data_IF_128962510961
#
_entry.id   IF_128962510961
#
_cell.length_a   1.000
_cell.length_b   1.000
_cell.length_c   1.000
_cell.angle_alpha   90.00
_cell.angle_beta   90.00
_cell.angle_gamma   90.00
#
_symmetry.space_group_name_H-M   'P 1'
#
loop_
_entity.id
_entity.type
_entity.pdbx_description
1 polymer ?
#
# COMPACT_ATOMS: atom_id res chain seq x y z
N UNK A 1 -10.99 34.70 15.51
CA UNK A 1 -10.32 33.66 15.90
C UNK A 1 -9.88 33.19 14.26
N UNK A 2 -10.55 32.68 13.25
CA UNK A 2 -10.03 32.30 12.45
C UNK A 2 -8.53 32.24 11.80
N UNK A 3 -8.21 33.73 11.99
CA UNK A 3 -6.97 34.65 11.40
C UNK A 3 -5.70 33.80 12.08
N UNK A 4 -5.93 33.74 13.61
CA UNK A 4 -4.97 33.26 14.17
C UNK A 4 -5.10 31.62 13.94
N UNK A 5 -5.74 31.01 13.64
CA UNK A 5 -5.74 29.68 12.95
C UNK A 5 -5.18 29.39 12.07
N UNK A 6 -5.24 30.41 11.06
CA UNK A 6 -4.70 30.51 9.88
C UNK A 6 -3.01 30.59 9.81
N UNK A 7 -2.83 31.58 10.96
CA UNK A 7 -1.28 32.31 10.93
C UNK A 7 -0.86 31.30 11.78
N UNK A 8 -0.72 30.30 12.65
CA UNK A 8 -0.26 28.91 13.77
C UNK A 8 -0.27 28.23 12.34
N UNK A 9 -0.92 28.03 11.29
CA UNK A 9 -1.31 26.71 10.81
C UNK A 9 0.30 27.22 9.82
N UNK A 10 0.26 28.74 8.89
CA UNK A 10 1.49 28.91 8.27
C UNK A 10 2.89 28.35 8.69
N UNK A 11 3.35 28.46 10.34
CA UNK A 11 4.09 28.53 10.87
C UNK A 11 4.10 27.23 10.80
N UNK A 12 3.79 26.49 11.29
CA UNK A 12 3.84 25.01 11.33
C UNK A 12 3.93 24.33 9.47
N UNK A 13 3.50 24.53 8.78
CA UNK A 13 3.48 24.59 7.47
C UNK A 13 4.88 24.87 7.26
N UNK A 14 5.29 25.98 6.97
CA UNK A 14 6.80 26.79 7.33
C UNK A 14 8.25 25.72 7.67
N UNK A 15 8.14 25.41 9.20
CA UNK A 15 8.59 24.44 9.80
C UNK A 15 8.81 22.75 8.97
N UNK A 16 7.50 22.54 8.80
CA UNK A 16 7.22 21.17 7.66
C UNK A 16 8.22 21.23 7.08
N UNK A 17 7.91 22.58 6.02
CA UNK A 17 8.73 22.52 4.92
C UNK A 17 10.03 22.07 4.71
N UNK A 18 11.03 22.91 6.11
CA UNK A 18 12.32 23.10 6.22
C UNK A 18 12.87 21.59 6.44
N UNK A 19 11.43 20.94 7.27
CA UNK A 19 12.04 19.25 7.58
C UNK A 19 11.86 18.22 6.52
N UNK A 20 10.87 18.74 5.16
CA UNK A 20 10.66 17.97 3.96
C UNK A 20 11.66 17.97 3.40
N UNK A 21 12.58 18.98 3.25
CA UNK A 21 13.70 19.09 2.23
C UNK A 21 14.82 19.13 3.07
N UNK A 22 14.92 19.02 4.10
CA UNK A 22 16.24 17.97 4.77
C UNK A 22 16.17 16.98 5.41
N UNK A 23 14.97 16.26 5.63
CA UNK A 23 15.50 15.13 6.38
C UNK A 23 14.43 13.85 5.64
N UNK A 24 13.44 14.50 4.75
CA UNK A 24 12.38 13.26 3.82
C UNK A 24 13.02 12.77 3.22
N UNK A 25 13.90 11.76 3.07
CA UNK A 25 14.71 10.66 1.47
C UNK A 25 13.75 11.18 0.19
N UNK A 26 12.35 10.68 0.49
CA UNK A 26 11.69 10.69 -0.67
C UNK A 26 11.17 12.04 -0.86
N UNK A 27 11.54 13.08 -0.50
CA UNK A 27 10.78 14.43 -1.17
C UNK A 27 11.99 14.67 -2.01
N UNK A 28 13.28 14.67 -1.11
CA UNK A 28 14.89 15.22 -1.59
C UNK A 28 14.84 14.27 -3.41
N UNK A 29 14.69 12.73 -3.15
CA UNK A 29 14.49 11.99 -3.95
C UNK A 29 13.64 12.69 -5.62
N UNK A 30 12.73 12.92 -5.19
CA UNK A 30 11.20 13.93 -6.22
C UNK A 30 11.55 15.13 -6.79
N UNK A 31 12.55 16.39 -5.49
CA UNK A 31 12.88 17.62 -5.92
C UNK A 31 14.45 17.26 -6.90
N UNK A 32 14.77 16.56 -6.54
CA UNK A 32 16.29 16.07 -7.57
C UNK A 32 16.17 15.44 -8.97
N UNK A 33 14.77 14.78 -8.88
CA UNK A 33 14.33 14.51 -9.96
C UNK A 33 13.49 15.61 -11.22
N UNK A 34 13.02 16.38 -10.07
CA UNK A 34 12.56 18.15 -11.05
C UNK A 34 13.68 18.55 -11.31
N UNK A 35 14.80 18.79 -10.46
CA UNK A 35 15.78 19.63 -10.43
C UNK A 35 16.99 19.19 -12.08
N UNK A 36 16.90 17.84 -11.73
CA UNK A 36 17.67 17.27 -13.26
C UNK A 36 16.74 17.13 -14.50
N UNK A 37 15.70 17.29 -14.25
CA UNK A 37 14.99 16.81 -15.25
C UNK A 37 15.46 17.93 -16.48
N UNK A 38 15.39 17.72 -18.12
CA UNK A 38 15.19 19.07 -19.11
C UNK A 38 14.04 18.90 -19.31
N UNK A 39 12.98 18.21 -19.18
CA UNK A 39 11.87 17.97 -19.74
C UNK A 39 10.95 19.09 -18.47
N UNK A 40 10.99 20.15 -18.70
CA UNK A 40 10.12 21.08 -17.68
C UNK A 40 9.16 22.28 -18.53
N UNK A 41 7.74 22.39 -17.82
CA UNK A 41 7.14 23.81 -18.37
C UNK A 41 8.00 24.53 -18.15
N UNK A 42 7.55 25.90 -18.32
CA UNK A 42 8.08 27.15 -18.56
C UNK A 42 7.98 27.91 -16.91
N UNK A 43 8.94 28.06 -16.42
CA UNK A 43 8.71 28.24 -15.25
C UNK A 43 7.96 29.14 -14.23
N UNK A 44 7.54 30.14 -15.13
CA UNK A 44 6.44 31.00 -14.81
C UNK A 44 5.13 30.32 -14.72
N UNK A 45 4.70 29.50 -15.43
CA UNK A 45 3.60 28.07 -15.26
C UNK A 45 3.68 27.52 -14.59
N UNK A 46 5.76 26.69 -13.71
CA UNK A 46 5.42 25.77 -12.71
C UNK A 46 5.02 26.66 -11.77
N UNK A 47 5.32 28.14 -11.25
CA UNK A 47 5.58 29.00 -9.93
C UNK A 47 3.96 29.38 -10.16
N UNK A 48 3.00 29.29 -10.97
CA UNK A 48 2.02 29.98 -10.71
C UNK A 48 1.42 28.54 -10.73
N UNK A 49 1.27 27.41 -11.23
CA UNK A 49 0.63 25.82 -10.57
C UNK A 49 0.83 25.86 -8.65
N UNK A 50 2.39 25.78 -9.00
CA UNK A 50 2.25 25.49 -7.22
C UNK A 50 2.13 26.55 -6.35
N UNK A 51 2.02 27.71 -7.03
CA UNK A 51 0.99 28.68 -5.80
C UNK A 51 -0.56 28.30 -5.76
N UNK A 52 -1.14 27.99 -6.97
CA UNK A 52 -2.26 27.91 -6.82
C UNK A 52 -2.63 26.70 -6.02
N UNK A 53 -2.39 25.64 -6.28
CA UNK A 53 -2.29 24.54 -5.59
C UNK A 53 -2.29 24.43 -4.08
N UNK A 54 -0.74 25.88 -3.51
CA UNK A 54 -0.54 26.01 -2.01
C UNK A 54 -1.76 26.38 -1.64
N UNK A 55 -2.24 27.50 -2.19
CA UNK A 55 -3.72 27.89 -1.87
C UNK A 55 -4.70 27.53 -1.86
N UNK A 56 -5.07 26.44 -2.35
CA UNK A 56 -6.03 25.56 -2.46
C UNK A 56 -6.05 24.99 -1.49
N UNK A 57 -4.71 23.75 -0.99
CA UNK A 57 -4.54 22.69 -0.53
C UNK A 57 -4.40 23.71 1.41
N UNK A 58 -3.61 24.87 0.95
CA UNK A 58 -3.26 25.58 2.65
C UNK A 58 -2.26 25.05 3.03
N UNK A 59 -1.49 23.96 2.16
CA UNK A 59 -0.58 23.50 2.60
C UNK A 59 0.67 23.17 1.26
N UNK A 60 2.08 23.48 1.29
CA UNK A 60 2.82 23.45 0.35
C UNK A 60 2.86 22.28 -0.37
N UNK A 61 2.53 22.08 -1.57
CA UNK A 61 2.09 21.40 -2.73
C UNK A 61 3.17 20.17 -2.76
N UNK A 62 3.59 19.27 -2.04
CA UNK A 62 4.77 17.93 -1.87
C UNK A 62 4.22 17.08 -3.62
N UNK A 63 3.11 17.19 -3.90
CA UNK A 63 2.69 16.22 -4.86
C UNK A 63 2.74 16.59 -6.34
N UNK A 64 3.35 18.00 -6.15
CA UNK A 64 3.34 18.40 -7.51
C UNK A 64 4.91 17.89 -7.86
N UNK A 65 5.65 17.56 -7.04
CA UNK A 65 7.05 17.30 -7.53
C UNK A 65 6.65 15.18 -7.20
N UNK A 66 6.07 15.06 -6.82
CA UNK A 66 6.10 13.61 -6.17
C UNK A 66 5.14 13.14 -7.50
N UNK A 67 4.44 13.72 -8.49
CA UNK A 67 3.37 13.31 -9.60
C UNK A 67 4.27 14.15 -10.63
N UNK A 68 5.25 14.76 -10.58
CA UNK A 68 5.88 15.00 -11.90
C UNK A 68 4.92 16.40 -12.71
N UNK A 69 4.10 17.22 -11.96
CA UNK A 69 3.40 17.61 -12.82
C UNK A 69 4.02 18.91 -13.19
N UNK A 70 4.88 19.36 -13.58
CA UNK A 70 6.10 20.46 -13.72
C UNK A 70 6.70 19.67 -15.33
N UNK A 71 6.03 18.48 -15.65
CA UNK A 71 6.79 18.03 -16.72
C UNK A 71 5.94 18.33 -17.99
N UNK A 72 6.69 19.04 -19.06
CA UNK A 72 5.70 18.86 -20.18
C UNK A 72 4.85 17.60 -20.49
N UNK A 73 5.06 16.47 -20.33
CA UNK A 73 4.64 14.98 -20.53
C UNK A 73 2.93 14.81 -19.82
N UNK A 74 2.96 16.21 -18.52
CA UNK A 74 1.97 15.91 -18.07
C UNK A 74 1.19 16.96 -18.72
N UNK A 75 -0.29 16.38 -18.50
CA UNK A 75 -1.56 16.86 -19.63
C UNK A 75 -2.40 17.02 -18.70
N UNK A 76 -2.32 17.14 -17.08
CA UNK A 76 -3.69 17.66 -16.47
C UNK A 76 -3.73 18.96 -16.18
N UNK A 77 -4.51 19.73 -15.87
CA UNK A 77 -4.92 20.95 -16.34
C UNK A 77 -4.96 21.51 -14.26
N UNK A 78 -4.79 22.27 -13.82
CA UNK A 78 -4.71 23.32 -12.57
C UNK A 78 -5.89 22.07 -11.88
N UNK A 79 -7.02 22.44 -12.47
CA UNK A 79 -8.46 22.05 -11.18
C UNK A 79 -8.24 20.43 -11.54
N UNK A 80 -7.29 19.54 -12.59
CA UNK A 80 -7.29 18.13 -12.15
C UNK A 80 -6.61 17.74 -11.23
N UNK A 81 -5.19 19.01 -11.38
CA UNK A 81 -4.08 18.45 -10.45
C UNK A 81 -4.54 18.87 -8.74
N UNK A 82 -5.81 19.67 -8.67
CA UNK A 82 -6.03 19.69 -7.35
C UNK A 82 -7.00 18.81 -6.65
N UNK A 83 -7.40 17.25 -7.71
CA UNK A 83 -7.81 16.11 -7.33
C UNK A 83 -6.60 15.43 -6.31
N UNK A 84 -5.52 15.59 -7.07
CA UNK A 84 -4.49 14.74 -5.92
C UNK A 84 -4.25 15.62 -4.39
N UNK A 85 -4.20 14.84 -3.92
CA UNK A 85 -4.07 15.52 -2.43
C UNK A 85 -2.61 14.98 -1.76
N UNK A 86 -2.19 16.51 -1.10
CA UNK A 86 -1.08 15.94 -0.37
C UNK A 86 -1.02 15.08 0.33
N UNK A 87 0.00 14.21 0.50
CA UNK A 87 -0.08 13.20 2.04
C UNK A 87 0.09 13.44 3.09
N UNK A 88 0.52 15.05 3.20
CA UNK A 88 0.77 15.47 4.80
C UNK A 88 -0.75 15.57 5.03
N UNK A 89 -1.64 16.22 4.25
CA UNK A 89 -2.78 16.95 4.55
C UNK A 89 -3.68 15.51 4.85
N UNK A 90 -3.57 14.68 3.94
CA UNK A 90 -4.46 13.22 4.36
C UNK A 90 -4.15 12.83 5.60
N UNK A 91 -2.85 12.21 5.38
CA UNK A 91 -2.75 11.93 7.19
C UNK A 91 -2.90 12.36 8.18
N UNK A 92 -2.88 13.69 8.23
CA UNK A 92 -2.81 14.57 9.31
C UNK A 92 -3.90 15.46 9.06
N UNK A 93 -5.14 15.28 8.29
CA UNK A 93 -6.01 15.99 8.53
C UNK A 93 -7.53 15.35 7.94
N UNK A 94 -7.42 14.62 7.10
CA UNK A 94 -8.37 13.70 6.05
C UNK A 94 -8.40 12.30 7.54
N UNK A 95 -7.27 11.19 7.57
CA UNK A 95 -7.27 10.20 8.01
C UNK A 95 -7.79 10.31 9.47
N UNK A 96 -7.14 11.23 10.08
CA UNK A 96 -8.07 11.46 11.62
C UNK A 96 -9.55 11.35 11.88
N UNK A 97 -9.95 12.24 11.26
CA UNK A 97 -11.28 11.79 10.73
C UNK A 97 -11.98 11.10 10.85
N UNK A 98 -11.73 9.52 10.12
CA UNK A 98 -12.44 8.52 10.08
C UNK A 98 -11.42 7.64 10.80
N UNK A 99 -10.74 7.66 11.40
CA UNK A 99 -9.79 6.81 12.69
C UNK A 99 -8.78 7.43 13.89
N UNK A 100 -8.69 6.60 14.39
CA UNK A 100 -7.65 6.97 15.55
C UNK A 100 -6.67 6.21 15.10
N UNK A 101 -5.30 7.25 14.34
CA UNK A 101 -4.18 6.62 13.85
C UNK A 101 -3.11 5.81 14.67
N UNK A 102 -2.96 6.23 15.88
CA UNK A 102 -2.52 5.47 17.10
C UNK A 102 -2.93 4.07 17.37
N UNK A 103 -4.28 4.40 17.32
CA UNK A 103 -4.73 2.75 18.22
C UNK A 103 -5.19 2.01 16.79
N UNK A 104 -5.31 2.49 15.65
CA UNK A 104 -5.55 1.71 14.31
C UNK A 104 -4.36 0.98 13.77
N UNK A 105 -3.31 1.57 14.34
CA UNK A 105 -1.58 1.24 13.51
C UNK A 105 -1.51 0.50 14.30
N UNK A 106 -1.18 0.37 15.87
CA UNK A 106 -0.55 -0.69 16.81
C UNK A 106 -1.62 -1.91 16.48
N UNK A 107 -2.88 -2.15 16.36
CA UNK A 107 -3.77 -2.98 15.88
C UNK A 107 -3.36 -3.81 14.43
N UNK A 108 -3.10 -2.86 13.45
CA UNK A 108 -2.97 -3.58 11.58
C UNK A 108 -1.62 -3.67 11.85
N UNK A 109 -0.56 -2.91 12.62
CA UNK A 109 1.00 -3.43 11.59
C UNK A 109 1.51 -4.52 12.41
N UNK A 110 0.81 -4.97 13.43
CA UNK A 110 1.46 -6.35 14.20
C UNK A 110 1.07 -7.29 13.43
N UNK A 111 1.49 -8.22 12.27
CA UNK A 111 1.42 -8.94 11.78
C UNK A 111 0.49 -10.22 12.47
N UNK A 112 1.25 -10.48 13.90
CA UNK A 112 0.63 -11.43 14.53
C UNK A 112 -0.64 -11.21 14.79
N UNK A 113 -0.88 -9.92 15.73
CA UNK A 113 -2.40 -9.83 15.82
C UNK A 113 -3.26 -9.44 14.53
N UNK A 114 -3.00 -8.69 13.60
CA UNK A 114 -3.89 -8.88 12.18
C UNK A 114 -4.10 -10.42 11.52
N UNK A 115 -3.41 -11.25 11.82
CA UNK A 115 -3.46 -12.42 11.37
C UNK A 115 -4.70 -12.88 12.32
N UNK A 116 -4.73 -12.88 13.63
CA UNK A 116 -5.37 -13.54 14.43
C UNK A 116 -7.36 -12.73 14.05
N UNK A 117 -6.97 -11.19 14.31
CA UNK A 117 -7.93 -10.82 13.62
C UNK A 117 -9.20 -11.30 12.29
N UNK A 118 -8.07 -11.56 11.32
CA UNK A 118 -8.33 -11.79 9.93
C UNK A 118 -9.06 -13.62 10.13
N UNK A 119 -8.61 -14.87 11.13
CA UNK A 119 -8.87 -15.40 11.30
C UNK A 119 -9.83 -15.42 11.94
N UNK A 120 -10.20 -14.92 13.17
CA UNK A 120 -11.15 -14.72 14.19
C UNK A 120 -12.54 -14.34 13.59
N UNK A 121 -12.22 -13.33 12.26
CA UNK A 121 -13.20 -12.96 11.57
C UNK A 121 -13.85 -13.30 9.96
N UNK A 122 -12.62 -14.67 9.96
CA UNK A 122 -12.98 -15.52 8.49
C UNK A 122 -13.10 -14.66 7.26
N UNK A 123 -11.75 -13.59 7.61
CA UNK A 123 -11.24 -12.87 6.45
C UNK A 123 -10.25 -13.92 6.04
N UNK A 124 -10.23 -14.60 4.35
CA UNK A 124 -9.27 -15.29 3.89
C UNK A 124 -7.99 -14.86 3.70
N UNK A 125 -7.45 -15.65 4.60
CA UNK A 125 -5.49 -14.94 4.44
C UNK A 125 -4.64 -16.24 4.44
N UNK A 126 -3.46 -16.14 3.74
CA UNK A 126 -2.47 -16.94 4.21
C UNK A 126 -2.74 -18.31 5.04
N UNK A 127 -2.06 -19.29 4.93
CA UNK A 127 -1.71 -20.01 6.21
C UNK A 127 -0.63 -19.85 6.71
N UNK A 128 -1.07 -19.81 8.11
CA UNK A 128 0.05 -19.62 9.01
C UNK A 128 0.38 -20.83 9.69
N UNK A 129 1.79 -21.21 9.41
CA UNK A 129 2.34 -22.47 10.11
C UNK A 129 2.53 -22.42 11.55
N UNK A 130 3.30 -21.34 12.13
CA UNK A 130 3.18 -20.49 13.38
C UNK A 130 4.06 -19.26 13.42
N UNK A 131 3.95 -18.88 14.64
CA UNK A 131 4.65 -17.43 15.21
C UNK A 131 5.73 -18.34 16.06
N UNK A 132 6.52 -17.29 15.94
CA UNK A 132 7.60 -17.13 16.54
C UNK A 132 7.94 -15.92 17.68
N UNK A 133 7.96 -15.76 18.84
CA UNK A 133 7.93 -15.03 19.44
C UNK A 133 8.82 -14.99 20.62
N UNK A 134 10.33 -13.81 20.32
CA UNK A 134 11.52 -14.36 20.99
C UNK A 134 12.07 -16.00 20.80
N UNK A 135 12.13 -16.65 22.06
CA UNK A 135 12.59 -18.27 21.73
C UNK A 135 11.92 -19.33 21.47
N UNK A 136 10.58 -18.79 21.84
CA UNK A 136 9.10 -19.14 21.72
C UNK A 136 8.55 -19.54 20.66
N UNK A 137 7.70 -20.77 19.84
CA UNK A 137 7.18 -20.64 19.45
C UNK A 137 5.70 -21.12 19.38
N UNK A 138 4.90 -20.53 18.57
CA UNK A 138 3.33 -20.91 18.71
C UNK A 138 2.49 -21.86 17.23
N UNK A 139 1.80 -22.67 17.77
CA UNK A 139 0.99 -23.24 16.60
C UNK A 139 0.14 -22.71 16.71
N UNK A 140 -1.17 -22.65 15.75
CA UNK A 140 -2.64 -22.28 15.89
C UNK A 140 -3.61 -21.34 17.20
N UNK A 141 -3.50 -20.25 16.95
CA UNK A 141 -4.26 -18.98 17.63
C UNK A 141 -3.17 -18.70 19.01
N UNK A 142 -2.04 -19.14 18.29
CA UNK A 142 -0.89 -18.94 19.46
C UNK A 142 -1.20 -19.13 20.71
N UNK A 143 -1.52 -19.91 20.98
CA UNK A 143 -2.16 -20.18 22.12
C UNK A 143 -0.92 -21.52 22.72
N UNK A 144 -0.48 -22.25 22.19
CA UNK A 144 0.26 -23.09 22.20
C UNK A 144 1.65 -23.94 22.16
N UNK A 145 2.19 -23.40 23.21
CA UNK A 145 3.85 -23.50 23.13
C UNK A 145 3.90 -25.48 22.25
N UNK A 146 5.03 -24.79 21.45
CA UNK A 146 5.59 -26.14 20.70
C UNK A 146 7.01 -26.30 20.83
N UNK A 147 7.32 -27.31 20.26
CA UNK A 147 8.84 -28.07 20.49
C UNK A 147 9.21 -28.41 19.45
N UNK A 148 11.09 -28.65 19.18
CA UNK A 148 11.82 -28.86 18.01
C UNK A 148 10.81 -29.70 17.02
N UNK A 149 10.45 -30.76 17.31
CA UNK A 149 10.09 -31.70 16.09
C UNK A 149 8.28 -31.15 15.91
N UNK A 150 7.66 -30.34 16.50
CA UNK A 150 6.29 -30.21 16.16
C UNK A 150 6.75 -29.18 15.07
N UNK A 151 7.71 -28.51 15.56
CA UNK A 151 8.28 -27.27 14.29
C UNK A 151 8.59 -27.47 13.12
N UNK A 152 9.39 -28.99 13.30
CA UNK A 152 10.03 -29.07 11.84
C UNK A 152 8.86 -30.28 10.99
N UNK A 153 8.13 -30.53 12.12
CA UNK A 153 7.12 -31.74 11.25
C UNK A 153 6.38 -30.64 10.23
N UNK A 154 5.51 -29.51 11.16
CA UNK A 154 4.54 -28.65 10.60
C UNK A 154 5.78 -27.63 9.48
N UNK A 155 7.02 -27.82 9.10
CA UNK A 155 7.93 -27.33 7.93
C UNK A 155 7.61 -28.35 6.87
N UNK A 156 7.89 -29.76 7.51
CA UNK A 156 8.24 -30.79 6.24
C UNK A 156 6.96 -31.04 5.69
N UNK A 157 5.11 -31.19 6.64
CA UNK A 157 4.60 -31.11 6.42
C UNK A 157 3.86 -30.45 5.00
N UNK A 158 4.21 -28.90 5.26
CA UNK A 158 3.88 -28.23 4.34
C UNK A 158 4.08 -28.67 2.60
N UNK A 159 3.01 -28.26 2.22
CA UNK A 159 2.50 -28.52 0.75
C UNK A 159 2.95 -27.83 -0.27
N UNK A 160 3.40 -26.33 0.02
CA UNK A 160 3.82 -24.95 -0.91
C UNK A 160 4.81 -24.97 -1.14
N UNK A 161 5.20 -24.47 -2.31
CA UNK A 161 6.50 -24.16 -3.12
C UNK A 161 7.32 -23.67 -2.49
N UNK A 162 7.01 -22.61 -1.61
CA UNK A 162 8.21 -21.32 -0.96
C UNK A 162 7.09 -21.72 0.89
N UNK A 163 8.13 -20.80 1.82
CA UNK A 163 7.74 -20.29 2.73
C UNK A 163 8.14 -19.32 3.29
N UNK A 164 7.01 -18.07 3.65
CA UNK A 164 7.72 -17.15 4.39
C UNK A 164 7.85 -16.95 5.57
N UNK A 165 8.99 -16.18 6.20
CA UNK A 165 9.14 -15.68 7.05
C UNK A 165 9.63 -14.57 7.40
N UNK A 166 8.31 -13.57 7.90
CA UNK A 166 7.84 -12.10 8.22
C UNK A 166 8.45 -11.95 9.63
N UNK A 167 9.60 -10.87 9.72
CA UNK A 167 9.11 -10.08 10.81
C UNK A 167 8.02 -9.29 11.01
N UNK A 168 7.62 -9.37 12.46
CA UNK A 168 6.14 -9.32 13.22
C UNK A 168 5.66 -7.67 12.82
N UNK A 169 6.91 -6.71 12.89
CA UNK A 169 7.45 -5.26 12.70
C UNK A 169 7.99 -5.29 11.66
N UNK A 170 7.92 -3.66 10.82
CA UNK A 170 8.46 -3.65 9.95
C UNK A 170 7.68 -3.54 8.66
N UNK A 171 8.34 -2.52 7.31
CA UNK A 171 7.24 -2.34 6.18
C UNK A 171 8.30 -2.61 4.87
N UNK A 172 7.77 -2.74 3.66
CA UNK A 172 8.66 -2.47 2.58
C UNK A 172 9.09 -4.13 2.29
N UNK A 173 8.40 -4.92 2.90
CA UNK A 173 9.14 -6.26 2.40
C UNK A 173 10.52 -6.06 3.26
N UNK A 174 11.01 -5.25 3.95
CA UNK A 174 12.39 -5.46 5.06
C UNK A 174 12.65 -6.87 5.81
N UNK A 175 13.40 -7.26 5.18
CA UNK A 175 13.67 -8.59 6.46
C UNK A 175 12.94 -10.08 6.27
N UNK A 176 11.87 -10.21 5.17
CA UNK A 176 11.26 -11.07 4.80
C UNK A 176 12.26 -12.45 4.09
N UNK A 177 12.64 -13.26 4.89
CA UNK A 177 13.28 -14.54 3.95
C UNK A 177 12.36 -15.76 3.29
N UNK A 178 12.57 -15.78 2.14
CA UNK A 178 11.82 -16.53 1.43
C UNK A 178 12.41 -18.22 0.90
N UNK A 179 11.87 -18.93 1.86
CA UNK A 179 12.44 -20.10 1.69
C UNK A 179 11.51 -20.89 0.56
N UNK A 180 12.95 -21.84 -0.23
CA UNK A 180 12.30 -22.80 -1.49
C UNK A 180 12.11 -24.30 -1.20
N UNK A 181 11.25 -24.68 -1.40
CA UNK A 181 11.47 -26.44 -1.28
C UNK A 181 12.13 -26.82 -2.39
N UNK A 182 13.05 -27.86 -1.44
CA UNK A 182 14.20 -28.47 -2.53
C UNK A 182 13.62 -29.78 -1.50
N UNK A 183 13.17 -30.95 -2.44
CA UNK A 183 12.80 -32.33 -1.81
C UNK A 183 11.75 -32.23 -0.95
N UNK A 184 12.49 -32.73 0.76
CA UNK A 184 11.09 -32.62 1.26
C UNK A 184 11.62 -31.45 2.04
N UNK A 185 12.23 -30.66 2.22
CA UNK A 185 12.81 -29.77 2.93
C UNK A 185 13.04 -28.27 2.35
N UNK A 186 12.72 -26.92 3.39
CA UNK A 186 12.80 -25.76 2.84
C UNK A 186 14.35 -25.46 3.36
N UNK A 187 14.51 -24.31 1.74
CA UNK A 187 16.01 -24.04 1.98
C UNK A 187 15.88 -21.93 1.86
N UNK A 188 16.94 -21.68 2.17
CA UNK A 188 16.96 -20.01 1.91
C UNK A 188 18.73 -19.87 2.28
N UNK A 189 19.23 -19.52 1.09
CA UNK A 189 20.39 -19.19 0.67
C UNK A 189 21.60 -20.36 0.69
N UNK A 190 20.84 -21.76 0.77
CA UNK A 190 21.58 -23.11 0.75
C UNK A 190 21.80 -23.44 2.66
N UNK A 191 20.76 -22.90 3.46
CA UNK A 191 20.91 -23.45 4.73
C UNK A 191 19.50 -23.82 4.94
N UNK A 192 19.21 -25.17 5.96
CA UNK A 192 17.76 -25.49 5.80
C UNK A 192 17.44 -24.62 6.35
N UNK A 193 15.80 -24.60 6.76
CA UNK A 193 14.83 -23.97 7.52
C UNK A 193 14.74 -25.12 8.77
N UNK A 194 14.62 -25.21 9.67
CA UNK A 194 14.42 -25.88 10.58
C UNK A 194 14.54 -24.96 12.12
N UNK A 195 13.70 -25.51 13.27
CA UNK A 195 13.76 -25.04 14.49
C UNK A 195 15.29 -24.15 14.76
N UNK A 196 16.35 -24.68 14.63
CA UNK A 196 17.42 -24.04 15.00
C UNK A 196 17.75 -22.64 13.94
N UNK A 197 17.31 -22.86 12.82
CA UNK A 197 17.32 -21.80 12.04
C UNK A 197 16.73 -20.65 12.43
N UNK A 198 15.57 -20.87 12.67
CA UNK A 198 14.61 -19.77 13.04
C UNK A 198 14.76 -19.51 14.41
N UNK A 199 15.24 -20.28 15.73
CA UNK A 199 15.29 -19.94 16.84
C UNK A 199 16.75 -18.68 16.59
N UNK A 200 17.68 -19.23 15.69
CA UNK A 200 18.92 -17.94 15.26
C UNK A 200 18.62 -16.44 14.76
N UNK A 201 16.98 -16.45 14.70
CA UNK A 201 16.85 -15.08 13.86
C UNK A 201 16.27 -14.47 15.34
N UNK A 202 16.86 -13.02 15.39
CA UNK A 202 16.77 -12.13 16.35
C UNK A 202 15.45 -11.23 16.09
N UNK A 203 14.44 -11.15 17.22
CA UNK A 203 12.88 -10.68 17.39
C UNK A 203 12.11 -11.67 16.71
N UNK A 204 10.58 -11.55 16.37
CA UNK A 204 8.87 -12.21 16.31
C UNK A 204 9.01 -11.89 15.30
N UNK A 205 8.85 -12.92 14.82
CA UNK A 205 7.94 -13.63 13.18
C UNK A 205 6.95 -14.17 12.83
N UNK A 206 6.16 -13.92 11.94
CA UNK A 206 5.23 -15.05 11.62
C UNK A 206 5.62 -15.65 10.32
N UNK A 207 5.58 -17.27 10.44
CA UNK A 207 5.91 -18.25 9.62
C UNK A 207 4.68 -18.37 8.35
N UNK A 208 4.26 -18.23 7.19
CA UNK A 208 3.41 -18.80 6.13
C UNK A 208 3.60 -19.09 5.03
N UNK A 209 2.18 -19.99 4.65
CA UNK A 209 2.98 -21.17 3.15
C UNK A 209 3.13 -19.86 2.18
N UNK A 210 4.01 -19.93 1.02
CA UNK A 210 3.74 -19.49 -0.03
C UNK A 210 2.64 -19.29 -0.64
N UNK A 211 1.95 -18.09 -1.13
CA UNK A 211 0.81 -18.09 -2.14
C UNK A 211 1.04 -18.29 -3.18
N UNK A 212 0.51 -18.93 -3.85
CA UNK A 212 0.11 -19.51 -5.45
C UNK A 212 -1.38 -18.30 -6.13
N UNK A 213 -0.42 -17.46 -6.76
CA UNK A 213 -1.15 -16.66 -7.07
C UNK A 213 -2.01 -17.21 -8.53
N UNK A 214 -2.99 -16.74 -9.01
CA UNK A 214 -3.99 -17.18 -10.16
C UNK A 214 -3.13 -16.81 -11.58
N UNK A 215 -3.86 -18.25 -12.22
CA UNK A 215 -2.85 -18.64 -13.57
C UNK A 215 -2.56 -16.99 -14.48
N UNK A 216 -3.60 -16.27 -14.71
CA UNK A 216 -3.36 -14.55 -15.17
C UNK A 216 -3.03 -13.67 -14.83
N UNK A 217 -2.72 -13.94 -12.98
CA UNK A 217 -1.72 -12.62 -12.46
C UNK A 217 -0.67 -12.95 -12.67
N UNK A 218 -0.37 -14.53 -12.82
CA UNK A 218 1.03 -15.20 -13.35
C UNK A 218 1.79 -14.89 -14.55
N UNK A 219 0.70 -14.91 -15.83
CA UNK A 219 1.16 -13.98 -17.22
C UNK A 219 1.81 -12.97 -16.82
N UNK A 220 1.08 -12.10 -16.17
CA UNK A 220 1.75 -10.39 -16.25
C UNK A 220 2.86 -10.44 -15.56
N UNK A 221 3.15 -11.29 -14.38
CA UNK A 221 4.53 -11.17 -13.89
C UNK A 221 4.39 -12.43 -12.92
N UNK A 222 5.21 -13.52 -13.02
CA UNK A 222 5.39 -14.93 -12.21
C UNK A 222 6.39 -14.96 -10.80
N UNK A 223 7.69 -13.95 -10.80
CA UNK A 223 8.59 -14.10 -10.16
C UNK A 223 8.26 -13.82 -8.27
N UNK A 224 7.14 -12.84 -8.78
CA UNK A 224 6.52 -12.52 -7.22
C UNK A 224 4.49 -12.72 -7.35
N UNK A 225 3.83 -12.60 -5.78
CA UNK A 225 3.24 -12.38 -5.43
C UNK A 225 2.68 -11.16 -5.92
N UNK A 226 2.05 -11.02 -7.46
CA UNK A 226 1.29 -9.29 -8.04
C UNK A 226 -0.06 -8.86 -6.72
N UNK A 227 -0.10 -8.33 -6.03
CA UNK A 227 -1.01 -8.12 -5.30
C UNK A 227 -1.73 -6.73 -5.77
N UNK A 228 -3.28 -6.92 -5.33
CA UNK A 228 -3.71 -5.22 -5.21
C UNK A 228 -3.70 -4.50 -4.39
N UNK A 229 -3.36 -3.70 -4.32
CA UNK A 229 -3.60 -2.46 -3.14
C UNK A 229 -5.30 -1.73 -3.49
N UNK A 230 -5.92 -2.20 -2.69
CA UNK A 230 -7.32 -1.65 -2.59
C UNK A 230 -7.50 -0.81 -1.46
N UNK A 231 -8.26 0.37 -1.71
CA UNK A 231 -8.62 1.68 -0.76
C UNK A 231 -10.29 1.09 -0.11
N UNK A 232 -10.23 1.10 0.63
CA UNK A 232 -11.30 0.89 1.37
C UNK A 232 -11.85 2.23 2.58
N UNK A 233 -12.92 2.54 2.69
CA UNK A 233 -13.67 3.76 3.59
C UNK A 233 -15.04 2.92 4.44
N UNK A 234 -14.93 2.72 5.36
CA UNK A 234 -16.64 2.55 5.89
C UNK A 234 -16.81 4.30 6.64
N UNK A 235 -18.17 4.97 5.98
CA UNK A 235 -18.77 6.24 6.20
C UNK A 235 -18.94 6.12 7.68
N UNK A 236 -19.78 7.38 7.91
CA UNK A 236 -20.05 7.29 9.32
C UNK A 236 -21.99 6.81 9.11
N UNK A 237 -22.38 6.62 8.31
CA UNK A 237 -23.53 5.68 8.09
C UNK A 237 -23.09 4.04 8.12
N UNK A 238 -21.96 4.09 8.26
CA UNK A 238 -21.80 2.04 8.58
C UNK A 238 -21.68 1.90 7.20
N UNK A 239 -21.87 2.25 5.68
CA UNK A 239 -21.73 1.84 4.69
C UNK A 239 -19.98 1.73 4.06
N UNK A 240 -19.42 0.34 3.57
CA UNK A 240 -18.33 0.26 3.31
C UNK A 240 -18.47 0.55 1.84
N UNK A 241 -17.28 0.85 1.40
CA UNK A 241 -17.21 1.44 0.08
C UNK A 241 -15.46 1.05 -0.87
N UNK A 242 -14.88 0.68 -1.99
CA UNK A 242 -13.97 0.46 -2.26
C UNK A 242 -14.06 1.55 -3.25
N UNK A 243 -13.22 2.31 -2.80
CA UNK A 243 -12.72 3.75 -3.54
C UNK A 243 -11.41 3.64 -4.54
N UNK A 244 -10.66 2.35 -4.16
CA UNK A 244 -9.65 2.74 -5.65
C UNK A 244 -8.79 1.44 -5.58
N UNK A 245 -8.25 0.74 -6.44
CA UNK A 245 -7.40 -0.56 -6.25
C UNK A 245 -6.09 0.09 -7.93
N UNK A 246 -4.99 -0.67 -6.89
CA UNK A 246 -4.25 -0.55 -8.31
C UNK A 246 -3.46 -1.92 -8.03
N UNK A 247 -3.53 -2.70 -9.00
CA UNK A 247 -2.61 -4.13 -9.54
C UNK A 247 -0.80 -3.93 -9.10
N UNK A 248 -0.04 -4.09 -7.98
CA UNK A 248 1.33 -3.92 -8.14
C UNK A 248 2.05 -5.01 -8.28
N UNK A 249 3.23 -5.06 -9.31
CA UNK A 249 4.00 -6.09 -9.74
C UNK A 249 5.32 -5.84 -9.45
N UNK A 250 6.08 -7.09 -9.00
CA UNK A 250 7.93 -7.33 -9.21
C UNK A 250 7.79 -6.77 -10.79
N UNK A 251 8.69 -6.33 -11.31
CA UNK A 251 10.09 -6.04 -12.15
C UNK A 251 11.33 -6.70 -11.89
N UNK A 252 12.67 -6.35 -13.06
CA UNK A 252 13.70 -7.33 -13.00
C UNK A 252 14.22 -7.99 -12.22
N UNK A 253 13.23 -9.30 -12.16
CA UNK A 253 13.72 -10.89 -11.14
C UNK A 253 12.69 -10.09 -10.15
N UNK A 254 12.58 -9.33 -9.43
CA UNK A 254 12.43 -9.40 -7.70
C UNK A 254 11.68 -10.31 -7.44
N UNK A 255 11.42 -10.56 -6.14
CA UNK A 255 10.23 -11.56 -5.89
C UNK A 255 9.46 -11.15 -5.31
N UNK A 256 9.46 -10.00 -4.86
CA UNK A 256 8.66 -8.77 -3.83
C UNK A 256 7.78 -7.58 -5.33
N UNK A 257 6.66 -7.26 -4.95
CA UNK A 257 5.98 -6.44 -5.87
C UNK A 257 6.00 -4.80 -5.11
N UNK A 258 6.52 -4.50 -3.99
CA UNK A 258 6.29 -3.52 -3.55
C UNK A 258 6.92 -2.23 -4.19
N UNK A 259 6.02 -1.02 -4.52
CA UNK A 259 6.51 -0.04 -5.17
C UNK A 259 7.94 0.64 -4.54
N UNK A 260 7.90 0.71 -3.30
CA UNK A 260 9.12 1.03 -2.59
C UNK A 260 10.63 0.23 -3.01
N UNK A 261 10.17 -1.00 -3.71
CA UNK A 261 11.53 -1.69 -3.82
C UNK A 261 11.57 -1.84 -5.11
N UNK A 262 10.89 -0.52 -6.25
CA UNK A 262 11.13 -0.24 -7.34
C UNK A 262 10.37 -1.26 -8.17
N UNK A 263 9.25 -1.68 -7.80
CA UNK A 263 7.74 -2.44 -8.60
C UNK A 263 7.48 -1.26 -9.68
N UNK A 264 6.49 -1.39 -10.17
CA UNK A 264 5.59 -1.22 -10.83
C UNK A 264 4.02 -1.29 -10.50
N UNK A 265 3.10 -0.46 -11.17
CA UNK A 265 1.61 -0.24 -11.07
C UNK A 265 0.27 0.27 -11.88
N UNK A 266 -0.67 -0.61 -12.00
CA UNK A 266 -1.88 0.06 -12.77
C UNK A 266 -2.61 -0.14 -12.22
N UNK A 267 -3.54 0.82 -12.37
CA UNK A 267 -5.05 1.43 -11.51
C UNK A 267 -5.73 0.47 -12.05
N UNK A 268 -6.67 0.34 -11.56
CA UNK A 268 -7.87 -1.16 -12.01
C UNK A 268 -9.16 -0.15 -11.83
N UNK A 269 -9.89 -0.45 -13.13
CA UNK A 269 -11.12 0.34 -13.10
C UNK A 269 -12.35 -0.54 -12.08
N UNK A 270 -13.00 0.05 -11.45
CA UNK A 270 -13.83 -0.61 -10.35
C UNK A 270 -15.03 -1.36 -10.84
N UNK A 271 -15.69 -1.00 -12.12
CA UNK A 271 -16.68 -1.27 -13.04
C UNK A 271 -16.15 -2.73 -13.68
N UNK A 272 -15.37 -2.90 -14.73
CA UNK A 272 -14.98 -4.09 -15.56
C UNK A 272 -14.20 -4.87 -14.70
N UNK A 273 -13.01 -4.51 -14.04
CA UNK A 273 -11.68 -5.17 -13.47
C UNK A 273 -10.67 -4.97 -14.31
N UNK A 274 -10.95 -4.33 -15.51
CA UNK A 274 -9.95 -4.50 -16.31
C UNK A 274 -8.55 -3.12 -16.26
N UNK A 275 -8.08 -2.36 -16.90
CA UNK A 275 -6.76 -1.27 -16.55
C UNK A 275 -7.73 -0.16 -17.17
N UNK A 276 -7.33 0.67 -15.52
CA UNK A 276 -7.99 2.67 -16.09
C UNK A 276 -7.03 2.85 -17.28
N UNK A 277 -5.78 2.51 -17.25
CA UNK A 277 -4.66 3.37 -18.74
C UNK A 277 -4.19 2.24 -19.44
N UNK A 278 -4.42 2.25 -20.42
CA UNK A 278 -3.32 0.80 -21.19
C UNK A 278 -1.66 0.87 -20.90
N UNK A 279 -1.29 1.80 -19.58
CA UNK A 279 0.04 1.08 -19.18
C UNK A 279 0.18 1.31 -18.00
N UNK A 280 1.16 0.71 -17.40
CA UNK A 280 1.88 1.15 -15.99
C UNK A 280 2.69 1.91 -16.03
N UNK A 281 2.78 2.00 -14.75
CA UNK A 281 4.22 3.23 -13.81
C UNK A 281 4.67 3.07 -12.51
N UNK A 282 5.83 3.55 -12.50
CA UNK A 282 6.50 3.50 -10.87
C UNK A 282 5.58 3.78 -10.56
N UNK A 283 5.84 4.13 -8.91
CA UNK A 283 5.05 5.02 -7.95
C UNK A 283 4.99 6.47 -8.29
N UNK A 284 6.51 6.84 -8.79
CA UNK A 284 6.15 8.19 -9.49
C UNK A 284 7.49 7.92 -10.49
N UNK A 285 7.17 9.00 -11.01
CA UNK A 285 7.90 9.48 -12.33
C UNK A 285 6.99 9.74 -13.45
N UNK A 286 7.34 9.82 -15.00
CA UNK A 286 6.08 9.91 -15.80
C UNK A 286 6.77 8.88 -16.94
N UNK A 287 7.30 7.90 -16.35
CA UNK A 287 7.30 6.49 -17.33
C UNK A 287 6.40 5.90 -17.19
N UNK A 288 6.11 5.54 -18.50
CA UNK A 288 5.14 4.37 -19.10
C UNK A 288 5.10 3.07 -19.61
N UNK A 289 5.08 2.21 -18.89
CA UNK A 289 4.91 1.18 -19.71
C UNK A 289 3.68 0.22 -20.46
N UNK A 290 3.95 0.34 -21.80
CA UNK A 290 2.67 -0.54 -22.27
C UNK A 290 2.19 -2.21 -21.93
N UNK A 291 3.71 -2.39 -22.43
CA UNK A 291 4.11 -4.00 -21.22
C UNK A 291 4.89 -4.24 -20.41
N UNK A 292 4.55 -4.75 -19.53
CA UNK A 292 5.59 -5.78 -18.68
C UNK A 292 6.69 -6.01 -18.93
N UNK A 293 8.01 -4.89 -18.57
CA UNK A 293 9.06 -5.34 -18.84
C UNK A 293 9.85 -6.71 -19.03
N UNK A 294 9.84 -7.34 -17.83
CA UNK A 294 9.99 -8.55 -17.83
C UNK A 294 9.41 -9.77 -18.33
N UNK A 295 7.90 -10.07 -18.64
CA UNK A 295 6.99 -10.98 -19.08
C UNK A 295 6.21 -11.00 -20.21
N UNK A 296 6.73 -9.30 -20.82
CA UNK A 296 6.38 -8.90 -22.24
C UNK A 296 4.83 -8.63 -22.26
N UNK A 297 4.09 -8.92 -20.77
CA UNK A 297 2.85 -8.82 -20.83
C UNK A 297 2.29 -7.30 -21.14
N UNK A 298 0.71 -7.29 -22.15
CA UNK A 298 0.74 -6.47 -22.79
C UNK A 298 -0.28 -5.63 -22.01
N UNK A 299 -0.27 -4.72 -21.12
CA UNK A 299 -1.47 -4.15 -20.07
C UNK A 299 -2.78 -3.61 -20.05
N UNK A 300 -2.84 -3.46 -21.74
CA UNK A 300 -4.37 -3.22 -22.27
C UNK A 300 -5.05 -4.38 -22.13
N UNK A 301 -4.71 -5.77 -22.45
CA UNK A 301 -5.41 -6.89 -22.05
C UNK A 301 -5.34 -7.55 -20.54
N UNK A 302 -4.74 -7.28 -19.81
CA UNK A 302 -5.21 -6.85 -17.78
C UNK A 302 -6.63 -7.09 -18.11
N UNK A 303 -6.66 -8.19 -16.94
CA UNK A 303 -8.25 -8.59 -16.25
C UNK A 303 -8.13 -9.07 -15.23
N UNK A 304 -9.01 -8.53 -14.20
CA UNK A 304 -8.65 -9.23 -12.90
C UNK A 304 -9.68 -10.44 -13.00
N UNK A 305 -9.16 -11.85 -12.83
CA UNK A 305 -9.88 -12.82 -12.80
C UNK A 305 -11.25 -12.62 -11.70
N UNK A 306 -12.40 -13.15 -12.28
CA UNK A 306 -13.69 -13.34 -11.15
C UNK A 306 -13.89 -11.82 -10.62
N UNK A 307 -13.29 -10.55 -11.15
CA UNK A 307 -13.45 -9.15 -10.33
C UNK A 307 -14.50 -9.14 -9.24
N UNK A 308 -15.96 -9.49 -10.11
CA UNK A 308 -17.52 -8.89 -8.98
C UNK A 308 -17.27 -9.80 -8.06
N UNK A 309 -16.26 -10.94 -8.12
CA UNK A 309 -16.45 -11.61 -6.43
C UNK A 309 -15.24 -11.24 -5.39
N UNK A 310 -13.85 -11.01 -6.39
CA UNK A 310 -13.27 -10.24 -5.68
C UNK A 310 -13.73 -8.86 -4.86
N UNK A 311 -13.80 -7.87 -5.69
CA UNK A 311 -14.68 -7.02 -5.37
C UNK A 311 -15.54 -7.19 -4.09
N UNK A 312 -16.60 -7.62 -3.96
CA UNK A 312 -17.55 -7.90 -3.13
C UNK A 312 -16.68 -8.60 -1.85
N UNK A 313 -15.97 -9.48 -1.66
CA UNK A 313 -15.14 -9.95 -0.93
C UNK A 313 -14.03 -9.13 0.01
N UNK A 314 -13.51 -8.08 -0.42
CA UNK A 314 -12.87 -7.34 -0.19
C UNK A 314 -13.62 -6.04 0.59
N UNK A 315 -15.02 -5.70 -0.31
CA UNK A 315 -16.08 -4.87 0.53
C UNK A 315 -16.42 -5.70 2.10
N UNK A 316 -16.53 -6.52 1.73
CA UNK A 316 -17.29 -7.90 3.30
C UNK A 316 -15.97 -8.23 4.52
N UNK A 317 -14.79 -8.31 3.46
CA UNK A 317 -13.73 -8.17 4.80
C UNK A 317 -13.43 -7.18 5.39
N UNK A 318 -13.75 -5.84 4.58
CA UNK A 318 -13.61 -4.50 5.02
C UNK A 318 -14.91 -4.00 7.01
N UNK A 319 -16.08 -4.78 6.26
CA UNK A 319 -17.24 -4.81 6.92
C UNK A 319 -16.91 -5.80 8.40
N UNK A 320 -16.19 -6.58 8.43
CA UNK A 320 -15.75 -7.18 9.58
C UNK A 320 -15.19 -6.75 10.58
N UNK A 321 -13.95 -5.60 9.64
CA UNK A 321 -12.68 -5.04 10.58
C UNK A 321 -13.48 -3.73 11.19
N UNK A 322 -14.50 -3.69 12.21
CA UNK A 322 -15.23 -2.40 13.02
C UNK A 322 -14.40 -1.88 13.37
N UNK A 323 -13.22 -1.57 13.50
CA UNK A 323 -12.15 -1.24 14.39
C UNK A 323 -11.41 -0.20 12.95
N UNK A 324 -11.52 -0.19 12.14
CA UNK A 324 -10.44 -0.05 11.27
C UNK A 324 -11.69 0.68 9.67
N UNK A 325 -11.74 2.28 9.96
CA UNK A 325 -12.77 2.80 9.04
C UNK A 325 -12.06 3.02 7.49
N UNK A 326 -11.02 3.06 7.55
CA UNK A 326 -10.48 3.87 6.53
C UNK A 326 -8.84 2.75 6.12
N UNK A 327 -9.16 1.76 5.18
CA UNK A 327 -7.96 0.62 5.43
C UNK A 327 -7.87 0.76 3.76
N UNK A 328 -5.70 0.00 4.19
CA UNK A 328 -5.37 -0.10 2.39
C UNK A 328 -4.72 -1.82 2.58
N UNK A 329 -5.34 -2.24 1.97
CA UNK A 329 -5.64 -3.76 1.76
C UNK A 329 -4.44 -4.63 0.37
N UNK A 330 -3.64 -5.36 1.03
CA UNK A 330 -2.28 -5.82 0.01
C UNK A 330 -3.58 -7.59 0.02
N UNK A 331 -4.07 -7.47 -1.45
CA UNK A 331 -4.87 -8.69 -1.93
C UNK A 331 -4.36 -9.45 -2.92
N UNK A 332 -4.17 -10.71 -2.42
CA UNK A 332 -3.48 -11.74 -3.38
C UNK A 332 -4.74 -11.89 -3.79
N UNK A 333 -4.52 -12.21 -5.52
CA UNK A 333 -5.62 -13.15 -6.23
C UNK A 333 -5.06 -14.65 -6.54
N UNK A 334 -5.90 -15.65 -6.01
CA UNK A 334 -5.42 -17.81 -6.14
C UNK A 334 -6.45 -18.16 -6.98
N UNK A 335 -6.55 -19.55 -7.69
CA UNK A 335 -7.33 -20.17 -8.28
C UNK A 335 -8.39 -19.93 -7.35
N UNK A 336 -8.63 -19.90 -5.68
CA UNK A 336 -9.55 -20.42 -5.16
C UNK A 336 -10.66 -19.25 -4.79
N UNK A 337 -9.85 -18.18 -4.98
CA UNK A 337 -10.31 -16.56 -4.77
C UNK A 337 -9.31 -15.29 -4.67
N UNK A 338 -9.39 -15.27 -3.21
CA UNK A 338 -8.60 -14.16 -2.97
C UNK A 338 -8.30 -14.48 -1.64
N UNK A 339 -6.91 -13.73 -0.93
CA UNK A 339 -6.72 -13.79 0.18
C UNK A 339 -5.72 -12.39 0.45
N UNK A 340 -6.55 -11.93 1.68
CA UNK A 340 -6.04 -10.64 2.45
C UNK A 340 -4.64 -11.08 2.99
N UNK A 341 -3.40 -10.63 2.77
CA UNK A 341 -2.07 -10.55 2.91
C UNK A 341 -1.96 -9.82 4.03
N UNK A 342 -2.35 -8.68 3.70
CA UNK A 342 -2.36 -7.34 4.85
C UNK A 342 -3.54 -5.95 5.04
N UNK A 343 -3.61 -5.64 5.72
CA UNK A 343 -4.28 -4.21 6.00
C UNK A 343 -3.46 -3.19 6.74
N UNK A 344 -3.53 -1.85 6.00
CA UNK A 344 -2.82 -1.12 6.23
C UNK A 344 -3.34 0.34 6.83
N UNK A 345 -2.57 0.97 7.60
CA UNK A 345 -3.23 2.23 8.23
C UNK A 345 -2.46 3.58 6.90
N UNK A 346 -1.17 3.02 6.59
CA UNK A 346 -0.45 3.24 5.53
C UNK A 346 -0.97 3.16 4.17
N UNK A 347 -2.20 3.84 3.54
CA UNK A 347 -2.59 3.10 2.12
C UNK A 347 -1.83 3.21 1.15
N UNK A 348 -0.69 3.90 1.12
CA UNK A 348 0.32 4.67 -0.20
C UNK A 348 -0.53 5.47 -1.24
N UNK A 349 -1.54 6.71 -0.59
CA UNK A 349 -1.75 7.52 -0.74
C UNK A 349 -1.47 7.92 -2.67
N UNK A 350 -0.01 8.25 -2.18
CA UNK A 350 0.25 8.91 -3.69
C UNK A 350 1.01 7.90 -4.47
N UNK A 351 1.13 6.20 -4.45
CA UNK A 351 0.99 5.10 -4.99
C UNK A 351 0.05 5.03 -5.60
N UNK A 352 -1.30 4.66 -4.76
CA UNK A 352 -3.00 4.92 -5.36
C UNK A 352 -3.32 6.12 -6.42
N UNK A 353 -2.68 7.33 -6.39
CA UNK A 353 -2.99 8.48 -7.15
C UNK A 353 -2.27 8.32 -8.56
N UNK A 354 -1.13 7.99 -8.22
CA UNK A 354 -0.07 7.65 -9.60
C UNK A 354 -1.33 6.79 -10.45
N UNK A 355 -1.73 5.07 -10.11
CA UNK A 355 -2.29 4.49 -10.83
C UNK A 355 -4.06 5.13 -10.69
N UNK A 356 -4.53 5.90 -10.34
CA UNK A 356 -6.23 5.60 -10.37
C UNK A 356 -6.63 7.24 -10.62
N UNK A 357 -5.75 8.50 -10.33
CA UNK A 357 -5.28 9.82 -9.88
C UNK A 357 -6.27 10.01 -9.42
N UNK A 358 -6.26 11.50 -8.91
CA UNK A 358 -7.00 12.36 -7.82
C UNK A 358 -7.62 11.45 -6.58
N UNK A 359 -7.46 11.68 -5.59
CA UNK A 359 -8.73 10.50 -4.67
C UNK A 359 -9.27 12.10 -3.73
N UNK A 360 -9.11 13.30 -3.81
CA UNK A 360 -9.75 14.43 -3.16
C UNK A 360 -11.37 14.02 -3.33
N UNK A 361 -11.78 14.11 -4.31
CA UNK A 361 -13.31 13.66 -3.93
C UNK A 361 -14.18 12.35 -3.53
N UNK A 362 -13.37 11.39 -3.20
CA UNK A 362 -13.50 10.84 -2.23
C UNK A 362 -13.85 11.04 -0.52
N UNK A 363 -13.22 11.75 -0.54
CA UNK A 363 -13.44 12.53 1.17
C UNK A 363 -13.27 14.01 1.60
N UNK A 364 -13.69 14.76 -0.01
CA UNK A 364 -13.57 16.07 0.55
C UNK A 364 -14.88 16.97 -0.31
N UNK A 365 -15.89 17.27 0.00
CA UNK A 365 -17.00 17.77 -0.88
C UNK A 365 -16.63 19.67 -0.67
N UNK A 366 -15.85 20.24 0.46
CA UNK A 366 -15.85 21.83 0.58
C UNK A 366 -14.05 21.91 -0.15
N UNK A 367 -14.03 23.18 0.10
CA UNK A 367 -12.44 24.16 -0.37
C UNK A 367 -11.56 22.85 1.11
N UNK A 368 -10.51 22.68 0.76
CA UNK A 368 -9.42 21.69 1.65
C UNK A 368 -9.05 22.85 2.91
N UNK A 369 -8.54 23.95 1.93
CA UNK A 369 -8.06 25.10 2.81
C UNK A 369 -9.24 25.54 4.65
N UNK A 370 -10.49 25.53 4.66
CA UNK A 370 -11.60 25.73 5.45
C UNK A 370 -11.39 24.87 6.95
N UNK A 371 -10.95 23.21 6.23
CA UNK A 371 -10.85 21.87 7.73
C UNK A 371 -9.63 22.64 8.19
N UNK A 372 -8.72 23.51 7.44
CA UNK A 372 -7.52 23.65 8.06
C UNK A 372 -7.64 25.10 9.36
N UNK A 373 -8.48 25.87 8.68
CA UNK A 373 -8.82 27.12 9.32
C UNK A 373 -9.82 27.34 10.62
N UNK A 374 -10.74 26.65 10.47
CA UNK A 374 -12.05 26.39 11.16
C UNK A 374 -12.44 25.00 12.09
N UNK A 375 -11.38 24.03 12.50
CA UNK A 375 -11.99 22.80 13.15
C UNK A 375 -13.69 22.11 12.56
N UNK A 376 -13.77 22.89 10.92
CA UNK A 376 -15.16 22.22 10.96
C UNK A 376 -15.17 21.51 9.84
N UNK A 377 -14.38 20.06 10.81
CA UNK A 377 -14.07 19.10 9.69
C UNK A 377 -15.77 18.19 8.92
N UNK A 378 -16.83 18.34 9.81
CA UNK A 378 -18.32 17.95 9.53
C UNK A 378 -18.62 18.47 8.81
N UNK A 379 -18.24 19.70 7.89
CA UNK A 379 -19.05 20.72 6.81
C UNK A 379 -18.01 20.43 4.99
N UNK A 380 -17.00 19.53 5.80
CA UNK A 380 -16.39 19.88 4.32
C UNK A 380 -15.76 18.00 3.96
N UNK A 381 -15.34 17.49 5.10
CA UNK A 381 -15.35 15.75 5.16
C UNK A 381 -16.98 14.67 4.93
N UNK A 382 -16.57 13.97 3.62
CA UNK A 382 -18.23 13.22 3.41
C UNK A 382 -18.15 12.02 4.22
#
# INVERSE_FOLDING_TARGET
MASVGLFKHKIVDYIRLVYLFIKDKRTREHVTRYIRSNNKKDIDVIRFEIRELWKYWGVFPVQYYTHDFYSNSCLLKLDEMKAYMPSYYFYKIVYPYYDDIKKTTSMLENKIYMKRLFEEGGIPTPITLFTKLNDVFLLNDNVSVVDESEINLSIEDCSAKRIFIKPVGGRGGKGIIIAEKIGSGYFFERKIIDYKFLLSLEGDYVVEEGIEQHADISKVYEQSVNTLRAVTLRKKNGQVELLAVTLRMGINGRKIDNGSAGGILIGIDLVSGGPLKYYATYEYGDEKFTHHPDSGFLFSELNIPNWKNIKSGIVDSARKLENANLVGWDVAITNEGFLMIEANTLLGLDHTQSGVGGLRDYFISGEPLLAICNSRGGEIFL
#
